data_IF_778883689420
#
_entry.id   IF_778883689420
#
_cell.length_a   1.000
_cell.length_b   1.000
_cell.length_c   1.000
_cell.angle_alpha   90.00
_cell.angle_beta   90.00
_cell.angle_gamma   90.00
#
_symmetry.space_group_name_H-M   'P 1'
#
loop_
_entity.id
_entity.type
_entity.pdbx_description
1 polymer ?
#
# COMPACT_ATOMS: atom_id res chain seq x y z
N UNK A 1 -8.58 -9.01 8.09
CA UNK A 1 -7.57 -8.93 6.74
C UNK A 1 -6.06 -7.82 7.38
N UNK A 2 -5.81 -8.10 9.08
CA UNK A 2 -4.79 -7.69 9.36
C UNK A 2 -3.95 -9.02 9.00
N UNK A 3 -3.99 -10.00 8.91
CA UNK A 3 -2.81 -11.41 8.81
C UNK A 3 -2.91 -11.26 7.52
N UNK A 4 -3.71 -11.00 6.23
CA UNK A 4 -3.07 -10.72 4.94
C UNK A 4 -1.92 -9.63 4.89
N UNK A 5 -2.05 -8.45 5.27
CA UNK A 5 -1.44 -7.65 5.38
C UNK A 5 -0.01 -8.17 6.03
N UNK A 6 0.05 -8.31 6.94
CA UNK A 6 1.55 -9.23 7.50
C UNK A 6 2.07 -10.11 6.35
N UNK A 7 1.52 -10.64 5.80
CA UNK A 7 2.14 -11.70 4.77
C UNK A 7 2.43 -10.38 3.01
N UNK A 8 1.93 -9.31 3.44
CA UNK A 8 2.51 -8.30 2.27
C UNK A 8 4.09 -7.98 2.62
N UNK A 9 4.44 -7.34 3.60
CA UNK A 9 5.49 -7.12 3.96
C UNK A 9 6.38 -7.86 3.21
N UNK A 10 7.15 -6.87 2.58
CA UNK A 10 7.88 -6.74 1.71
C UNK A 10 7.90 -7.23 -0.18
N UNK A 11 6.73 -7.02 -0.11
CA UNK A 11 6.23 -7.23 -1.60
C UNK A 11 5.55 -5.93 -2.23
N UNK A 12 5.58 -6.18 -3.55
CA UNK A 12 4.86 -5.04 -4.43
C UNK A 12 3.40 -5.12 -4.56
N UNK A 13 2.94 -4.16 -4.18
CA UNK A 13 1.46 -4.07 -4.20
C UNK A 13 0.80 -2.82 -4.74
N UNK A 14 -0.29 -2.61 -5.15
CA UNK A 14 -0.89 -1.35 -5.36
C UNK A 14 -2.27 -1.78 -4.59
N UNK A 15 -2.69 -0.44 -3.69
CA UNK A 15 -3.24 -0.23 -2.86
C UNK A 15 -4.57 1.28 -3.37
N UNK A 16 -5.63 0.66 -3.34
CA UNK A 16 -6.70 1.55 -3.37
C UNK A 16 -7.75 1.61 -1.98
N UNK A 17 -7.13 3.65 -1.60
CA UNK A 17 -8.36 4.18 -0.66
C UNK A 17 -9.69 3.99 -0.51
N UNK A 18 -10.34 4.14 -0.48
CA UNK A 18 -12.51 4.46 -0.45
C UNK A 18 -11.91 6.00 -0.36
N UNK A 19 -11.22 6.57 0.46
CA UNK A 19 -11.59 8.09 0.90
C UNK A 19 -10.73 8.84 -0.10
N UNK A 20 -11.81 9.36 -0.47
CA UNK A 20 -11.66 10.31 -1.49
C UNK A 20 -10.67 11.95 -1.16
N UNK A 21 -10.70 12.10 0.16
CA UNK A 21 -9.99 13.34 0.34
C UNK A 21 -8.42 12.81 0.04
N UNK A 22 -7.63 12.03 0.26
CA UNK A 22 -6.40 11.49 0.20
C UNK A 22 -5.43 11.48 -1.15
N UNK A 23 -6.47 11.54 -2.18
CA UNK A 23 -5.90 11.00 -3.75
C UNK A 23 -6.22 12.38 -4.02
N UNK A 24 -6.05 13.32 -4.09
CA UNK A 24 -5.42 14.00 -5.29
C UNK A 24 -5.00 13.84 -6.49
N UNK A 25 -5.65 12.81 -7.33
CA UNK A 25 -4.74 12.48 -8.66
C UNK A 25 -4.60 11.02 -9.23
N UNK A 26 -5.05 9.95 -7.90
CA UNK A 26 -5.39 8.56 -8.96
C UNK A 26 -5.63 7.88 -7.64
N UNK A 27 -7.17 6.91 -7.68
CA UNK A 27 -7.52 6.27 -6.38
C UNK A 27 -6.58 5.06 -6.29
N UNK A 28 -5.51 5.02 -7.12
CA UNK A 28 -4.34 3.69 -6.79
C UNK A 28 -2.77 3.75 -6.29
N UNK A 29 -2.62 3.73 -5.86
CA UNK A 29 -1.04 3.79 -5.56
C UNK A 29 -0.23 2.32 -5.48
N UNK A 30 0.74 2.46 -6.46
CA UNK A 30 2.01 1.42 -6.73
C UNK A 30 3.01 1.41 -5.40
N UNK A 31 3.06 0.63 -4.54
CA UNK A 31 4.14 0.64 -3.34
C UNK A 31 4.44 -0.40 -3.14
N UNK A 32 5.17 -0.30 -2.48
CA UNK A 32 6.17 -1.43 -1.75
C UNK A 32 6.01 -1.50 0.20
N UNK A 33 5.34 -2.70 0.28
CA UNK A 33 5.09 -2.66 2.04
C UNK A 33 6.48 -2.95 3.01
N UNK A 34 6.61 -1.81 3.71
CA UNK A 34 7.56 -1.69 4.58
C UNK A 34 7.28 -2.52 5.79
N UNK A 35 6.30 -2.13 6.46
CA UNK A 35 5.58 -3.07 7.68
C UNK A 35 4.20 -3.21 7.82
N UNK A 36 3.73 -4.13 8.59
CA UNK A 36 1.71 -3.78 8.73
C UNK A 36 1.89 -4.45 9.94
N UNK A 37 0.89 -4.07 10.70
CA UNK A 37 0.10 -4.70 12.37
C UNK A 37 -1.36 -4.59 11.87
N UNK A 38 -1.85 -5.27 12.75
CA UNK A 38 -3.01 -4.82 12.77
C UNK A 38 -3.88 -3.77 12.73
N UNK A 39 -3.69 -2.55 12.78
CA UNK A 39 -4.20 -1.14 12.71
C UNK A 39 -3.41 -0.69 11.49
N UNK A 40 -1.54 -0.76 11.27
CA UNK A 40 -1.29 0.15 10.11
C UNK A 40 -0.69 -0.70 9.57
N UNK A 41 -0.49 -0.11 7.94
CA UNK A 41 0.29 -0.37 7.14
C UNK A 41 1.66 1.04 6.92
N UNK A 42 2.62 0.91 6.66
CA UNK A 42 3.96 1.42 6.20
C UNK A 42 4.08 1.26 4.76
N UNK A 43 4.13 1.66 3.85
CA UNK A 43 4.63 1.82 2.46
C UNK A 43 5.09 2.39 1.81
N UNK A 44 6.29 2.36 0.80
CA UNK A 44 6.77 3.30 0.55
C UNK A 44 6.63 3.54 -1.31
N UNK A 45 6.31 4.53 -1.75
CA UNK A 45 6.45 5.00 -2.98
C UNK A 45 7.05 5.34 -3.90
N UNK A 46 7.16 5.41 -5.14
CA UNK A 46 7.77 6.74 -6.09
C UNK A 46 6.49 8.10 -6.34
N UNK A 47 6.84 9.05 -6.25
CA UNK A 47 6.31 9.99 -6.59
C UNK A 47 6.04 10.45 -7.73
N UNK A 48 5.21 11.18 -8.67
CA UNK A 48 5.08 11.96 -9.61
C UNK A 48 6.49 12.48 -10.18
N UNK A 49 7.53 13.46 -9.06
CA UNK A 49 8.59 14.04 -9.17
C UNK A 49 9.65 12.82 -9.09
N UNK A 50 8.93 11.48 -8.90
CA UNK A 50 10.40 10.72 -8.44
C UNK A 50 10.94 10.31 -7.52
N UNK A 51 10.81 11.32 -6.32
CA UNK A 51 11.17 11.19 -4.99
C UNK A 51 10.56 9.88 -4.31
N UNK A 52 11.18 8.98 -3.34
CA UNK A 52 10.88 7.77 -2.47
C UNK A 52 10.17 8.82 -1.39
N UNK A 53 8.97 8.16 -1.16
CA UNK A 53 8.59 8.74 -0.06
C UNK A 53 8.08 7.65 0.51
N UNK A 54 7.99 7.75 2.27
CA UNK A 54 6.89 6.55 2.63
C UNK A 54 5.74 7.54 3.36
N UNK A 55 4.80 6.36 3.78
CA UNK A 55 3.71 6.88 4.43
C UNK A 55 3.30 5.34 4.88
N UNK A 56 2.43 5.91 6.28
CA UNK A 56 1.76 4.98 6.52
C UNK A 56 -0.13 5.30 6.93
N UNK A 57 -0.67 4.44 7.26
CA UNK A 57 -2.36 4.83 6.61
C UNK A 57 -2.88 3.62 7.88
N UNK A 58 -3.83 3.88 8.16
CA UNK A 58 -4.74 2.90 9.27
C UNK A 58 -5.13 1.93 7.55
N UNK A 59 -5.36 1.16 8.28
CA UNK A 59 -6.00 -0.69 7.49
C UNK A 59 -7.60 -0.58 7.20
N UNK A 60 -8.11 0.55 8.26
CA UNK A 60 -9.65 0.43 7.69
C UNK A 60 -9.87 1.70 7.00
N UNK A 61 -8.86 2.28 6.06
CA UNK A 61 -9.05 3.16 4.99
C UNK A 61 -8.91 2.28 3.64
N UNK A 62 -8.00 1.58 3.61
CA UNK A 62 -7.92 0.42 2.43
C UNK A 62 -9.10 -0.27 2.06
N UNK A 63 -9.28 0.51 1.07
CA UNK A 63 -10.64 -0.32 0.67
C UNK A 63 -10.27 -1.51 -0.16
N UNK A 64 -9.32 -1.69 -1.20
CA UNK A 64 -8.54 -2.47 -1.94
C UNK A 64 -7.17 -3.29 -1.68
N UNK A 65 -6.26 -4.05 -2.22
CA UNK A 65 -4.86 -4.67 -2.34
C UNK A 65 -4.95 -5.50 -3.53
N UNK A 66 -4.28 -5.07 -4.57
CA UNK A 66 -3.59 -5.60 -5.38
C UNK A 66 -2.67 -6.41 -5.80
N UNK A 67 -2.36 -7.71 -5.04
CA UNK A 67 -0.59 -8.10 -5.33
C UNK A 67 -0.10 -7.80 -6.73
N UNK A 68 1.05 -7.75 -6.54
CA UNK A 68 2.05 -8.20 -8.04
C UNK A 68 2.02 -9.50 -7.54
N UNK A 69 1.73 -10.81 -7.91
CA UNK A 69 2.35 -11.85 -7.99
C UNK A 69 3.75 -12.01 -9.07
N UNK A 70 5.31 -11.63 -8.00
CA UNK A 70 6.21 -12.51 -8.86
C UNK A 70 5.94 -13.92 -8.73
N UNK A 71 5.48 -14.42 -9.87
CA UNK A 71 5.11 -16.00 -9.66
C UNK A 71 6.75 -16.51 -10.28
N UNK A 72 7.46 -16.32 -9.37
CA UNK A 72 8.71 -17.04 -9.45
C UNK A 72 9.14 -17.80 -8.35
N UNK A 73 8.52 -19.27 -8.10
CA UNK A 73 8.77 -20.57 -7.69
C UNK A 73 9.11 -20.72 -6.41
#
# INVERSE_FOLDING_TARGET
MSDMLLDLVGQRCSIKTEDEEYLTGSPEICCHVVAADDEWIKITYVDATGNRVARMERIEIIGSVLIYGDTLR
#
